data_IF_315893938223
#
_entry.id   IF_315893938223
#
_cell.length_a   1.000
_cell.length_b   1.000
_cell.length_c   1.000
_cell.angle_alpha   90.00
_cell.angle_beta   90.00
_cell.angle_gamma   90.00
#
_symmetry.space_group_name_H-M   'P 1'
#
loop_
_entity.id
_entity.type
_entity.pdbx_description
1 polymer ?
#
# COMPACT_ATOMS: atom_id res chain seq x y z
N UNK A 1 -8.35 -4.07 6.59
CA UNK A 1 -8.45 -5.44 6.68
C UNK A 1 -7.31 -5.65 7.57
N UNK A 2 -8.07 -6.93 8.53
CA UNK A 2 -7.65 -7.66 9.90
C UNK A 2 -5.89 -8.22 9.68
N UNK A 3 -6.24 -8.55 8.39
CA UNK A 3 -4.74 -9.53 7.80
C UNK A 3 -3.83 -8.45 7.33
N UNK A 4 -4.22 -7.26 6.72
CA UNK A 4 -3.30 -6.64 6.01
C UNK A 4 -2.66 -5.75 7.02
N UNK A 5 -3.59 -5.00 8.07
CA UNK A 5 -3.11 -4.53 8.84
C UNK A 5 -2.40 -5.43 9.43
N UNK A 6 -2.27 -6.26 10.09
CA UNK A 6 -1.51 -7.13 11.27
C UNK A 6 0.26 -6.82 10.35
N UNK A 7 0.23 -6.86 9.07
CA UNK A 7 1.53 -6.38 8.53
C UNK A 7 2.12 -5.40 8.38
N UNK A 8 1.30 -4.44 8.56
CA UNK A 8 1.82 -2.78 7.99
C UNK A 8 3.13 -2.74 9.35
N UNK A 9 3.87 -1.88 9.15
CA UNK A 9 3.81 -1.10 8.06
C UNK A 9 5.37 -2.37 7.47
N UNK A 10 4.87 -2.16 6.20
CA UNK A 10 6.34 -3.07 5.08
C UNK A 10 6.46 -2.31 4.00
N UNK A 11 8.06 -2.28 3.69
CA UNK A 11 8.28 -1.60 2.43
C UNK A 11 7.84 -2.43 1.15
N UNK A 12 7.49 -2.30 -0.11
CA UNK A 12 7.34 -3.22 -1.44
C UNK A 12 7.99 -4.44 -1.74
N UNK A 13 9.60 -4.02 -1.26
CA UNK A 13 9.53 -5.66 -1.46
C UNK A 13 9.40 -6.79 -0.66
N UNK A 14 9.41 -6.16 0.76
CA UNK A 14 8.89 -7.43 1.78
C UNK A 14 7.43 -7.74 1.45
N UNK A 15 6.44 -6.96 1.62
CA UNK A 15 4.88 -6.97 0.69
C UNK A 15 5.03 -8.06 -0.61
N UNK A 16 5.88 -7.89 -1.34
CA UNK A 16 6.32 -8.74 -2.36
C UNK A 16 6.66 -10.23 -1.91
N UNK A 17 7.33 -10.38 -1.14
CA UNK A 17 8.07 -11.66 -0.44
C UNK A 17 6.78 -12.32 0.27
N UNK A 18 6.04 -11.40 1.05
CA UNK A 18 4.75 -11.97 1.87
C UNK A 18 3.69 -12.56 0.75
N UNK A 19 3.40 -11.76 0.42
CA UNK A 19 1.81 -11.78 -0.84
C UNK A 19 2.93 -13.54 -2.04
N UNK A 20 3.99 -13.53 -2.59
CA UNK A 20 4.38 -14.53 -3.02
C UNK A 20 4.43 -16.09 -2.02
N UNK A 21 4.71 -16.06 -0.70
CA UNK A 21 4.58 -16.97 0.39
C UNK A 21 2.87 -16.88 0.48
N UNK A 22 2.19 -16.65 0.35
CA UNK A 22 0.50 -16.85 0.94
C UNK A 22 -0.49 -17.12 -0.15
N UNK A 23 -0.26 -16.24 -1.58
CA UNK A 23 -0.63 -16.13 -2.81
C UNK A 23 0.05 -16.45 -4.48
N UNK A 24 -0.90 -16.75 -4.99
CA UNK A 24 -0.63 -17.32 -6.51
C UNK A 24 -0.57 -16.24 -7.16
N UNK A 25 0.64 -15.69 -8.81
CA UNK A 25 0.25 -14.88 -9.60
C UNK A 25 0.13 -13.81 -9.05
N UNK A 26 0.59 -13.49 -7.84
CA UNK A 26 1.12 -11.91 -7.04
C UNK A 26 2.41 -11.53 -7.37
N UNK A 27 3.36 -10.78 -8.65
CA UNK A 27 3.95 -10.30 -8.78
C UNK A 27 4.56 -8.80 -8.33
N UNK A 28 5.38 -8.60 -8.32
CA UNK A 28 6.12 -7.64 -8.30
C UNK A 28 4.89 -6.17 -8.42
N UNK A 29 4.44 -5.87 -9.57
CA UNK A 29 3.61 -5.27 -10.06
C UNK A 29 2.61 -5.14 -9.60
N UNK A 30 1.46 -6.71 -9.85
CA UNK A 30 0.35 -7.06 -9.31
C UNK A 30 0.04 -6.36 -7.88
N UNK A 31 1.25 -6.44 -7.00
CA UNK A 31 1.30 -6.70 -5.35
C UNK A 31 1.17 -5.17 -4.75
N UNK A 32 2.33 -4.45 -5.90
CA UNK A 32 2.61 -3.20 -5.56
C UNK A 32 0.95 -1.83 -6.10
N UNK A 33 0.39 -2.17 -7.26
CA UNK A 33 -0.90 -1.98 -7.51
C UNK A 33 -1.71 -1.83 -6.58
N UNK A 34 -2.19 -3.09 -5.80
CA UNK A 34 -3.00 -3.95 -5.52
C UNK A 34 -2.72 -2.92 -3.82
N UNK A 35 -1.47 -2.95 -3.46
CA UNK A 35 -1.10 -2.25 -2.19
C UNK A 35 -1.40 -0.55 -1.84
N UNK A 36 -1.64 0.02 -3.60
CA UNK A 36 -1.11 1.37 -3.54
C UNK A 36 -2.67 1.68 -4.04
N UNK A 37 -3.39 0.61 -4.48
CA UNK A 37 -5.18 1.11 -4.73
C UNK A 37 -5.25 1.26 -3.12
N UNK A 38 -5.22 0.55 -2.38
CA UNK A 38 -5.75 0.41 -0.74
C UNK A 38 -5.17 0.84 0.14
N UNK A 39 -4.01 1.92 -0.90
CA UNK A 39 -3.52 3.05 0.48
C UNK A 39 -2.49 2.47 1.45
N UNK A 40 -1.63 1.38 1.77
CA UNK A 40 -0.67 0.82 1.77
C UNK A 40 0.50 1.26 1.37
N UNK A 41 0.63 1.48 0.43
CA UNK A 41 1.96 2.01 -0.53
C UNK A 41 1.53 3.28 -1.27
N UNK A 42 2.22 4.04 -1.07
CA UNK A 42 2.32 5.94 -1.50
C UNK A 42 2.17 5.44 -3.29
N UNK A 43 2.12 6.25 -4.00
CA UNK A 43 2.27 6.64 -5.21
C UNK A 43 1.11 6.51 -5.90
N UNK A 44 -0.19 6.33 -5.64
CA UNK A 44 -1.41 6.98 -6.39
C UNK A 44 -2.10 8.11 -6.64
N UNK A 45 -1.85 9.18 -5.57
CA UNK A 45 -1.71 10.62 -5.96
C UNK A 45 -0.49 11.15 -5.50
N UNK A 46 0.31 12.39 -6.58
CA UNK A 46 1.24 13.16 -6.07
C UNK A 46 0.83 14.22 -4.84
N UNK A 47 1.63 14.76 -4.45
CA UNK A 47 0.78 15.73 -3.61
C UNK A 47 0.62 16.86 -4.42
N UNK A 48 0.83 17.46 -5.64
CA UNK A 48 -0.14 18.54 -6.54
C UNK A 48 -1.40 17.70 -7.38
N UNK A 49 -1.71 16.49 -6.99
CA UNK A 49 -2.75 16.27 -7.15
C UNK A 49 -4.08 16.97 -6.19
N UNK A 50 -5.22 17.30 -7.18
CA UNK A 50 -6.47 17.88 -6.25
C UNK A 50 -6.87 17.10 -5.38
N UNK A 51 -6.89 16.23 -5.33
CA UNK A 51 -7.58 15.26 -4.20
C UNK A 51 -6.49 14.89 -3.13
N UNK A 52 -5.35 14.64 -2.89
CA UNK A 52 -4.26 14.74 -2.24
C UNK A 52 -4.89 15.28 -1.13
N UNK A 53 -5.10 16.43 -0.44
CA UNK A 53 -5.31 17.06 0.73
C UNK A 53 -6.48 15.98 1.37
N UNK A 54 -7.35 15.91 0.52
CA UNK A 54 -8.60 14.98 0.86
C UNK A 54 -8.31 13.69 1.29
N UNK A 55 -7.60 12.97 0.94
CA UNK A 55 -6.74 11.64 1.33
C UNK A 55 -6.12 11.69 2.27
N UNK A 56 -5.24 12.94 2.65
CA UNK A 56 -4.43 13.26 3.70
C UNK A 56 -5.11 13.44 4.96
N UNK A 57 -6.24 14.13 4.98
CA UNK A 57 -7.34 13.76 5.84
C UNK A 57 -7.80 12.18 6.42
N UNK A 58 -7.74 11.28 5.44
CA UNK A 58 -8.27 10.26 6.04
C UNK A 58 -7.27 9.23 6.33
N UNK A 59 -6.28 9.66 6.61
CA UNK A 59 -4.87 9.16 7.18
C UNK A 59 -4.97 7.70 6.77
N UNK A 60 -4.56 7.66 5.26
CA UNK A 60 -4.07 6.12 5.01
C UNK A 60 -2.95 5.50 5.02
N UNK A 61 -3.00 4.52 5.53
CA UNK A 61 -1.82 3.64 5.57
C UNK A 61 -0.64 3.71 5.75
N UNK A 62 -0.59 4.18 4.73
CA UNK A 62 1.33 4.71 4.08
C UNK A 62 1.62 5.94 5.08
N UNK A 63 0.51 6.68 5.32
CA UNK A 63 0.91 7.92 6.28
C UNK A 63 1.28 7.77 7.56
N UNK A 64 0.67 6.87 8.01
CA UNK A 64 0.52 6.25 9.11
C UNK A 64 1.81 5.87 9.50
N UNK A 65 2.71 4.77 8.94
CA UNK A 65 4.26 4.72 8.96
C UNK A 65 4.81 5.58 9.18
N UNK A 66 5.84 5.72 10.23
CA UNK A 66 7.31 6.60 10.55
C UNK A 66 8.12 6.01 9.74
#
# INVERSE_FOLDING_TARGET
AQWLDAQHPLEKPAWVKLFKKTFRFTGGEITGEFLMSLGYLPGAHHAQCPVFKRIATLKPAWMQAA
#
